data_IF_746195666115
#
_entry.id   IF_746195666115
#
_cell.length_a   1.000
_cell.length_b   1.000
_cell.length_c   1.000
_cell.angle_alpha   90.00
_cell.angle_beta   90.00
_cell.angle_gamma   90.00
#
_symmetry.space_group_name_H-M   'P 1'
#
loop_
_entity.id
_entity.type
_entity.pdbx_description
1 polymer ?
#
# COMPACT_ATOMS: atom_id res chain seq x y z
N UNK A 1 -40.06 41.60 22.22
CA UNK A 1 -40.55 41.49 23.62
C UNK A 1 -41.58 42.80 23.55
N UNK A 2 -42.16 43.45 24.24
CA UNK A 2 -42.87 44.03 23.86
C UNK A 2 -42.78 45.68 24.75
N UNK A 3 -42.69 47.33 24.12
CA UNK A 3 -42.30 47.82 24.81
C UNK A 3 -43.71 48.52 25.86
N UNK A 4 -43.55 49.15 27.49
CA UNK A 4 -44.56 49.49 27.53
C UNK A 4 -44.04 50.84 28.37
N UNK A 5 -45.40 51.82 28.31
CA UNK A 5 -45.42 53.31 29.09
C UNK A 5 -46.21 52.76 30.48
N UNK A 6 -45.47 53.15 31.84
CA UNK A 6 -46.57 53.71 32.94
C UNK A 6 -46.57 55.37 32.88
N UNK A 7 -47.49 55.61 32.97
CA UNK A 7 -48.41 57.08 33.01
C UNK A 7 -49.39 56.85 34.19
N UNK A 8 -49.10 57.88 35.07
CA UNK A 8 -50.36 57.71 36.40
C UNK A 8 -51.51 58.73 35.66
N UNK A 9 -50.92 59.67 34.39
CA UNK A 9 -52.05 60.54 34.14
C UNK A 9 -52.79 59.78 32.50
N UNK A 10 -53.99 59.51 32.42
CA UNK A 10 -54.58 58.65 31.55
C UNK A 10 -54.69 59.17 29.85
N UNK A 11 -53.10 58.99 29.11
CA UNK A 11 -53.08 59.04 27.60
C UNK A 11 -52.71 57.76 27.52
N UNK A 12 -53.59 57.18 26.36
CA UNK A 12 -53.32 55.91 25.67
C UNK A 12 -52.39 56.20 24.20
N UNK A 13 -52.09 56.85 24.09
CA UNK A 13 -51.37 57.35 22.29
C UNK A 13 -49.56 57.71 22.60
N UNK A 14 -48.87 57.04 22.80
CA UNK A 14 -47.37 56.99 23.06
C UNK A 14 -46.41 56.86 22.02
N UNK A 15 -45.61 57.96 20.81
CA UNK A 15 -44.54 57.44 19.80
C UNK A 15 -43.60 56.87 21.16
N UNK A 16 -42.87 56.32 19.91
CA UNK A 16 -41.99 55.23 20.33
C UNK A 16 -40.14 55.78 19.26
N UNK A 17 -39.28 55.73 19.72
CA UNK A 17 -38.54 55.91 18.95
C UNK A 17 -37.19 54.80 19.70
N UNK A 18 -36.46 54.04 18.29
CA UNK A 18 -35.40 52.90 18.55
C UNK A 18 -34.21 53.90 18.14
N UNK A 19 -32.97 53.77 19.18
CA UNK A 19 -31.75 54.18 18.44
C UNK A 19 -30.63 53.11 17.57
N UNK A 20 -31.25 51.80 17.45
CA UNK A 20 -30.83 51.65 16.84
C UNK A 20 -31.63 50.61 15.58
N UNK A 21 -30.97 50.88 14.16
CA UNK A 21 -31.91 50.22 12.99
C UNK A 21 -31.80 49.35 12.49
N UNK A 22 -31.18 48.31 13.25
CA UNK A 22 -31.80 46.33 13.50
C UNK A 22 -32.77 46.38 14.01
N UNK A 23 -33.61 47.31 15.02
CA UNK A 23 -34.56 46.71 15.55
C UNK A 23 -35.64 47.51 15.04
N UNK A 24 -37.02 47.46 14.75
CA UNK A 24 -38.05 47.61 14.54
C UNK A 24 -39.02 47.61 15.29
N UNK A 25 -40.78 48.27 15.30
CA UNK A 25 -41.90 47.99 15.91
C UNK A 25 -42.90 47.84 15.34
N UNK A 26 -43.29 46.83 15.41
CA UNK A 26 -44.79 46.26 15.11
C UNK A 26 -45.59 46.52 15.74
N UNK A 27 -46.28 47.66 16.00
CA UNK A 27 -47.37 48.01 17.02
C UNK A 27 -46.28 48.73 18.28
N UNK A 28 -46.53 47.58 19.33
CA UNK A 28 -45.68 48.03 20.78
C UNK A 28 -44.80 46.77 20.58
N UNK A 29 -44.27 45.68 19.61
CA UNK A 29 -43.80 44.60 20.09
C UNK A 29 -42.61 45.09 19.27
N UNK A 30 -41.33 44.71 19.75
CA UNK A 30 -40.02 45.22 19.22
C UNK A 30 -39.34 43.89 18.96
N UNK A 31 -39.17 43.69 17.40
CA UNK A 31 -38.34 42.97 16.47
C UNK A 31 -37.40 43.66 16.05
N UNK A 32 -36.54 42.11 15.28
CA UNK A 32 -35.75 42.87 14.64
C UNK A 32 -36.10 42.86 12.70
N UNK A 33 -35.32 44.11 12.79
CA UNK A 33 -35.76 44.65 11.10
C UNK A 33 -35.31 43.32 10.01
N UNK A 34 -36.24 42.88 8.91
CA UNK A 34 -36.04 41.91 7.88
C UNK A 34 -34.98 42.10 7.44
N UNK A 35 -34.45 40.50 7.34
CA UNK A 35 -33.01 40.42 7.13
C UNK A 35 -31.69 40.56 7.94
N UNK A 36 -31.69 41.36 9.00
CA UNK A 36 -30.94 41.38 10.25
C UNK A 36 -30.70 40.01 11.42
N UNK A 37 -29.40 39.84 10.94
CA UNK A 37 -29.08 38.49 11.79
C UNK A 37 -27.99 39.58 12.90
N UNK A 38 -28.39 38.99 14.08
CA UNK A 38 -27.40 39.20 15.51
C UNK A 38 -26.07 37.91 15.12
N UNK A 39 -24.76 38.20 15.67
CA UNK A 39 -24.20 37.47 15.81
C UNK A 39 -23.39 37.36 16.92
N UNK A 40 -23.82 36.32 17.73
CA UNK A 40 -23.49 36.00 18.97
C UNK A 40 -22.20 36.12 19.67
N UNK A 41 -20.70 35.70 19.06
CA UNK A 41 -19.90 35.71 18.67
C UNK A 41 -19.59 36.90 18.35
N UNK A 42 -19.70 38.14 17.68
CA UNK A 42 -19.44 39.42 17.44
C UNK A 42 -20.06 40.63 18.89
N UNK A 43 -21.47 40.26 18.77
CA UNK A 43 -22.18 41.05 19.91
C UNK A 43 -22.81 40.10 21.05
N UNK A 44 -22.76 39.70 21.96
CA UNK A 44 -23.45 38.75 22.72
C UNK A 44 -24.48 39.85 24.11
N UNK A 45 -24.77 40.76 23.54
CA UNK A 45 -25.15 41.72 24.40
C UNK A 45 -25.33 43.07 23.74
N UNK A 46 -26.64 43.22 23.25
CA UNK A 46 -26.89 44.63 22.81
C UNK A 46 -27.63 45.67 23.54
N UNK A 47 -27.35 46.74 24.23
CA UNK A 47 -27.66 47.86 24.38
C UNK A 47 -28.78 48.76 23.69
N UNK A 48 -30.10 48.14 23.70
CA UNK A 48 -30.68 49.50 22.89
C UNK A 48 -31.49 50.46 23.32
N UNK A 49 -30.75 51.70 22.77
CA UNK A 49 -31.58 53.09 23.72
C UNK A 49 -33.37 53.35 23.14
N UNK A 50 -33.84 53.86 23.47
CA UNK A 50 -35.15 53.58 23.48
C UNK A 50 -35.94 54.75 24.30
N UNK A 51 -36.83 55.43 23.09
CA UNK A 51 -37.30 56.71 23.82
C UNK A 51 -38.87 56.50 23.98
N UNK A 52 -39.34 57.17 24.52
CA UNK A 52 -41.01 57.27 24.93
C UNK A 52 -41.32 58.68 24.76
N UNK A 53 -42.76 59.15 23.91
CA UNK A 53 -43.29 60.45 23.97
C UNK A 53 -44.88 60.51 23.75
N UNK A 54 -45.31 61.49 24.62
CA UNK A 54 -46.80 61.85 24.69
C UNK A 54 -46.92 62.91 23.91
N UNK A 55 -45.58 63.43 23.03
CA UNK A 55 -46.15 64.68 22.40
C UNK A 55 -45.61 66.07 22.91
N UNK A 56 -45.43 65.96 24.66
CA UNK A 56 -44.92 66.88 25.57
C UNK A 56 -43.92 66.19 26.08
N UNK A 57 -43.86 65.53 26.82
CA UNK A 57 -42.39 65.07 27.48
C UNK A 57 -42.07 63.84 26.95
N UNK A 58 -40.54 63.60 27.32
CA UNK A 58 -40.32 62.27 26.60
C UNK A 58 -39.01 61.82 27.44
N UNK A 59 -39.29 60.62 27.36
CA UNK A 59 -38.40 59.71 28.11
C UNK A 59 -37.19 58.63 27.39
N UNK A 60 -36.26 58.71 28.58
CA UNK A 60 -34.98 57.59 27.56
C UNK A 60 -34.65 56.13 28.39
N UNK A 61 -34.63 55.34 28.13
CA UNK A 61 -34.24 54.27 28.71
C UNK A 61 -33.25 53.45 27.90
N UNK A 62 -32.87 52.24 28.82
CA UNK A 62 -32.04 51.12 27.95
C UNK A 62 -32.68 49.92 27.91
N UNK A 63 -32.56 48.94 26.63
CA UNK A 63 -33.12 47.88 26.93
C UNK A 63 -31.71 46.50 26.70
N UNK A 64 -31.32 46.11 27.36
CA UNK A 64 -30.72 45.23 27.77
C UNK A 64 -31.10 43.95 26.88
N UNK A 65 -30.68 43.57 25.81
CA UNK A 65 -30.99 42.40 24.93
C UNK A 65 -29.36 41.23 25.03
N UNK A 66 -30.30 39.95 25.61
CA UNK A 66 -29.09 38.97 25.43
C UNK A 66 -29.40 38.20 24.04
N UNK A 67 -28.03 38.28 23.44
CA UNK A 67 -28.22 37.58 22.33
C UNK A 67 -28.02 35.90 22.52
N UNK A 68 -28.76 34.99 22.12
CA UNK A 68 -28.57 33.46 22.58
C UNK A 68 -27.79 32.70 21.44
N UNK A 69 -26.57 32.33 21.87
CA UNK A 69 -25.93 30.91 20.75
C UNK A 69 -26.74 30.12 20.07
N UNK A 70 -27.40 30.11 19.43
CA UNK A 70 -27.62 29.39 18.59
C UNK A 70 -26.86 27.70 18.19
N UNK A 71 -26.92 26.65 18.99
CA UNK A 71 -26.29 25.29 18.63
C UNK A 71 -25.84 25.27 17.41
N UNK A 72 -24.94 25.70 16.89
CA UNK A 72 -24.60 25.58 15.29
C UNK A 72 -24.18 23.91 14.93
N UNK A 73 -24.65 23.41 13.75
CA UNK A 73 -24.43 21.64 13.73
C UNK A 73 -23.37 21.41 13.17
N UNK A 74 -22.43 20.83 14.40
CA UNK A 74 -20.97 20.10 14.17
C UNK A 74 -20.51 19.90 12.42
N UNK A 75 -19.81 20.79 12.36
CA UNK A 75 -18.75 20.79 11.33
C UNK A 75 -18.35 19.33 10.96
N UNK A 76 -18.55 18.11 10.83
CA UNK A 76 -17.67 17.00 10.89
C UNK A 76 -16.57 16.94 9.94
N UNK A 77 -15.55 16.56 10.50
CA UNK A 77 -14.62 16.15 9.14
C UNK A 77 -15.50 15.46 8.06
N UNK A 78 -14.81 15.63 7.13
CA UNK A 78 -15.72 15.52 5.56
C UNK A 78 -15.05 14.46 5.30
N UNK A 79 -13.61 13.90 4.96
CA UNK A 79 -12.95 12.76 4.65
C UNK A 79 -11.54 13.04 5.01
N UNK A 80 -10.67 11.64 5.23
CA UNK A 80 -9.29 11.81 4.80
C UNK A 80 -8.77 11.45 3.50
N UNK A 81 -7.76 12.23 2.95
CA UNK A 81 -6.79 11.95 1.86
C UNK A 81 -5.49 11.39 2.25
N UNK A 82 -5.10 10.96 1.32
CA UNK A 82 -3.78 10.14 1.29
C UNK A 82 -3.19 10.34 -0.19
N UNK A 83 -2.35 10.77 -0.21
CA UNK A 83 -0.72 10.79 -1.40
C UNK A 83 0.18 11.12 -0.57
N UNK A 84 0.99 10.69 -1.63
CA UNK A 84 0.95 9.27 -2.81
C UNK A 84 0.26 8.16 -2.29
N UNK A 85 -0.23 6.91 -2.91
CA UNK A 85 -0.74 5.64 -2.57
C UNK A 85 0.22 4.69 -2.80
N UNK A 86 1.85 4.87 -2.49
CA UNK A 86 2.44 3.92 -3.54
C UNK A 86 4.02 3.63 -2.21
N UNK A 87 3.99 2.52 -2.14
CA UNK A 87 5.52 1.85 -1.24
C UNK A 87 5.99 0.88 -2.13
N UNK A 88 7.29 1.40 -1.69
CA UNK A 88 8.19 0.61 -2.58
C UNK A 88 8.78 -0.65 -1.90
N UNK A 89 8.65 -1.90 -2.22
CA UNK A 89 8.75 -3.37 -1.80
C UNK A 89 9.96 -3.37 -1.53
N UNK A 90 10.49 -4.14 -0.09
CA UNK A 90 11.75 -5.09 0.42
C UNK A 90 12.52 -3.95 0.88
N UNK A 91 11.90 -2.64 1.23
CA UNK A 91 12.72 -1.79 1.26
C UNK A 91 12.08 -1.31 3.46
N UNK A 92 12.70 -1.67 4.11
CA UNK A 92 12.01 -1.61 5.58
C UNK A 92 12.03 0.29 5.88
N UNK A 93 10.58 0.18 6.77
CA UNK A 93 10.37 1.50 6.99
C UNK A 93 9.52 2.33 5.56
N UNK A 94 9.42 1.66 4.62
CA UNK A 94 9.10 2.48 3.15
C UNK A 94 8.07 3.76 3.27
N UNK A 95 7.91 4.40 2.86
CA UNK A 95 6.61 5.76 3.03
C UNK A 95 5.72 4.99 2.12
N UNK A 96 4.65 5.41 2.65
CA UNK A 96 3.73 5.44 1.55
C UNK A 96 3.00 7.12 0.87
N UNK A 97 2.67 7.82 1.71
CA UNK A 97 2.44 9.07 1.82
C UNK A 97 1.69 9.67 3.05
N UNK A 98 1.02 11.23 2.41
CA UNK A 98 0.99 12.40 3.75
C UNK A 98 -0.90 12.10 3.75
N UNK A 99 -1.15 11.93 5.07
CA UNK A 99 -2.40 11.75 5.12
C UNK A 99 -2.89 13.43 5.38
N UNK A 100 -4.24 13.91 5.30
CA UNK A 100 -4.70 14.93 5.19
C UNK A 100 -5.93 14.90 5.62
N UNK A 101 -6.93 15.50 6.70
CA UNK A 101 -8.06 15.66 6.58
C UNK A 101 -8.81 17.15 5.80
N UNK A 102 -10.10 16.71 5.25
CA UNK A 102 -10.33 17.15 4.20
C UNK A 102 -11.32 18.40 5.52
N UNK A 103 -11.07 18.81 6.51
CA UNK A 103 -12.02 19.53 7.17
C UNK A 103 -11.71 21.53 7.08
N UNK A 104 -12.95 22.19 7.27
CA UNK A 104 -12.53 23.10 7.46
C UNK A 104 -12.25 24.18 8.63
N UNK A 105 -12.65 23.35 9.63
CA UNK A 105 -12.65 24.16 11.18
C UNK A 105 -11.20 23.67 11.62
N UNK A 106 -10.94 22.34 11.72
CA UNK A 106 -10.14 22.00 12.35
C UNK A 106 -8.70 21.86 11.81
N UNK A 107 -7.57 21.82 13.05
CA UNK A 107 -6.47 22.27 12.09
C UNK A 107 -5.11 21.24 12.22
N UNK A 108 -5.58 20.70 13.38
CA UNK A 108 -4.96 19.27 14.45
C UNK A 108 -5.45 18.06 14.50
N UNK A 109 -4.97 16.76 13.63
CA UNK A 109 -5.82 15.46 13.81
C UNK A 109 -4.60 14.84 14.34
N UNK A 110 -5.39 13.59 15.15
CA UNK A 110 -4.17 12.49 15.21
C UNK A 110 -4.61 11.64 14.62
N UNK A 111 -3.87 10.74 13.72
CA UNK A 111 -4.02 9.53 12.93
C UNK A 111 -3.64 8.32 13.31
N UNK A 112 -4.68 7.29 13.14
CA UNK A 112 -4.44 5.81 13.43
C UNK A 112 -4.54 5.15 12.07
N UNK A 113 -4.08 3.77 12.05
CA UNK A 113 -4.06 3.18 11.21
C UNK A 113 -4.60 1.58 11.57
N UNK A 114 -4.92 0.94 10.50
CA UNK A 114 -5.53 -0.73 10.81
C UNK A 114 -4.67 -1.62 11.05
N UNK A 115 -3.57 -1.67 9.91
CA UNK A 115 -2.61 -2.38 9.50
C UNK A 115 -1.34 -2.09 10.52
N UNK A 116 -0.95 -3.20 11.04
CA UNK A 116 -0.39 -3.27 12.44
C UNK A 116 1.23 -3.15 11.83
N UNK A 117 1.84 -3.20 10.43
CA UNK A 117 3.11 -3.16 10.07
C UNK A 117 2.91 -1.96 9.85
N UNK A 118 2.08 -0.97 9.81
CA UNK A 118 2.03 0.39 9.78
C UNK A 118 2.24 1.27 10.53
N UNK A 119 3.06 2.56 10.75
CA UNK A 119 2.93 3.36 11.34
C UNK A 119 2.58 4.91 10.90
N UNK A 120 1.60 5.77 11.63
CA UNK A 120 1.99 6.88 11.63
C UNK A 120 2.89 8.17 12.31
N UNK A 121 3.73 8.80 11.04
CA UNK A 121 5.10 9.70 11.89
C UNK A 121 4.64 11.12 11.65
N UNK A 122 3.82 11.08 12.45
CA UNK A 122 2.81 12.80 12.36
C UNK A 122 2.09 12.60 11.45
N UNK A 123 1.87 12.90 10.22
CA UNK A 123 0.89 13.00 8.90
C UNK A 123 1.54 12.16 8.13
N UNK A 124 2.81 10.98 7.99
CA UNK A 124 3.18 10.45 7.11
C UNK A 124 2.98 8.98 7.57
N UNK A 125 2.21 8.30 6.60
CA UNK A 125 1.87 6.70 6.29
C UNK A 125 3.30 6.27 6.14
N UNK A 126 3.38 5.72 7.16
CA UNK A 126 5.29 4.62 6.30
C UNK A 126 4.78 2.94 6.90
N UNK A 127 5.52 2.02 6.53
CA UNK A 127 5.97 0.62 7.27
C UNK A 127 6.93 0.94 8.57
N UNK A 128 6.73 0.15 9.85
CA UNK A 128 7.34 0.30 10.68
C UNK A 128 8.79 0.27 10.00
N UNK A 129 9.72 0.65 10.76
CA UNK A 129 11.13 0.52 10.45
C UNK A 129 12.03 -1.36 9.84
N UNK A 130 10.89 -2.04 10.93
CA UNK A 130 11.67 -3.81 10.61
C UNK A 130 10.67 -4.23 10.12
N UNK A 131 9.43 -3.64 9.37
CA UNK A 131 8.68 -4.37 8.34
C UNK A 131 9.10 -4.18 6.46
N UNK A 132 9.04 -4.88 5.92
CA UNK A 132 9.10 -4.71 4.27
C UNK A 132 7.82 -5.75 4.11
N UNK A 133 7.70 -5.47 2.82
CA UNK A 133 6.44 -6.35 2.04
C UNK A 133 7.41 -6.61 0.55
N UNK A 134 6.32 -7.96 -0.48
CA UNK A 134 6.74 -8.22 -1.28
C UNK A 134 5.61 -8.02 -2.10
N UNK A 135 5.60 -7.06 -3.48
CA UNK A 135 4.95 -7.31 -4.44
C UNK A 135 4.49 -8.30 -5.14
N UNK A 136 5.32 -9.68 -4.78
CA UNK A 136 4.58 -10.56 -5.58
C UNK A 136 3.73 -11.49 -4.79
N UNK A 137 4.06 -11.08 -3.30
CA UNK A 137 2.59 -12.01 -2.32
C UNK A 137 1.45 -10.60 -2.73
N UNK A 138 1.69 -9.64 -1.97
CA UNK A 138 0.93 -8.57 -1.61
C UNK A 138 0.91 -7.87 -2.68
N UNK A 139 0.85 -7.54 -4.19
CA UNK A 139 0.61 -6.18 -4.89
C UNK A 139 -0.30 -5.05 -4.47
N UNK A 140 -1.11 -5.27 -3.63
CA UNK A 140 -1.93 -4.34 -3.24
C UNK A 140 -2.34 -4.49 -1.87
N UNK A 141 -2.07 -3.22 -0.85
CA UNK A 141 -2.92 -3.59 0.66
C UNK A 141 -3.83 -2.53 1.00
N UNK A 142 -4.93 -2.82 1.52
CA UNK A 142 -5.86 -2.37 1.74
C UNK A 142 -6.37 -2.03 3.06
N UNK A 143 -6.28 -0.78 3.67
CA UNK A 143 -6.34 -0.49 4.96
C UNK A 143 -7.33 1.22 5.00
N UNK A 144 -7.28 1.09 6.74
CA UNK A 144 -8.26 1.92 7.02
C UNK A 144 -7.71 2.96 7.89
N UNK A 145 -7.68 4.30 7.55
CA UNK A 145 -7.37 5.33 8.22
C UNK A 145 -7.88 5.84 9.29
N UNK A 146 -7.68 6.47 10.48
CA UNK A 146 -8.64 7.06 11.21
C UNK A 146 -8.27 8.24 11.79
N UNK A 147 -8.89 9.73 11.90
CA UNK A 147 -8.49 10.95 12.46
C UNK A 147 -9.18 11.35 13.03
N UNK A 148 -8.75 11.42 14.78
CA UNK A 148 -9.39 12.37 15.49
C UNK A 148 -8.81 13.68 15.77
N UNK A 149 -9.95 14.52 15.74
CA UNK A 149 -9.59 16.26 15.90
C UNK A 149 -9.60 16.14 17.76
N UNK A 150 -8.64 17.45 17.63
CA UNK A 150 -8.89 18.11 19.20
C UNK A 150 -10.29 18.18 19.66
N UNK A 151 -11.10 18.54 19.15
CA UNK A 151 -12.79 18.79 19.52
C UNK A 151 -13.22 17.51 19.56
N UNK A 152 -12.87 16.53 19.36
CA UNK A 152 -13.34 15.14 19.17
C UNK A 152 -14.67 14.80 18.01
N UNK A 153 -13.71 15.63 17.02
CA UNK A 153 -14.42 15.16 15.32
C UNK A 153 -13.38 14.09 15.40
N UNK A 154 -14.25 12.69 14.83
CA UNK A 154 -13.49 11.93 14.06
C UNK A 154 -14.09 11.35 12.53
N UNK A 155 -13.59 11.04 11.85
CA UNK A 155 -13.67 10.81 10.32
C UNK A 155 -12.41 9.42 10.20
N UNK A 156 -12.97 8.75 9.48
CA UNK A 156 -12.23 7.30 8.24
C UNK A 156 -12.35 7.23 7.26
N UNK A 157 -11.46 6.68 6.61
CA UNK A 157 -11.56 6.30 5.05
C UNK A 157 -10.36 4.91 4.47
N UNK A 158 -10.90 4.13 3.79
CA UNK A 158 -9.74 3.01 3.51
C UNK A 158 -9.27 3.44 2.50
N UNK A 159 -8.31 2.99 2.01
CA UNK A 159 -7.00 3.06 1.01
C UNK A 159 -6.42 2.09 0.73
N UNK A 160 -6.66 1.85 -0.82
CA UNK A 160 -5.69 0.67 -1.18
C UNK A 160 -4.08 0.99 -1.55
N UNK A 161 -3.13 0.99 -1.24
CA UNK A 161 -1.92 1.02 -1.60
C UNK A 161 -0.99 0.31 -2.58
N UNK A 162 -0.43 0.92 -3.57
CA UNK A 162 -0.52 -0.03 -4.68
C UNK A 162 1.58 -0.16 -4.56
N UNK A 163 1.58 -1.39 -3.55
CA UNK A 163 3.50 -2.09 -3.80
C UNK A 163 3.77 -1.94 -4.96
N UNK A 164 4.81 -1.11 -5.27
CA UNK A 164 5.88 -1.20 -6.62
C UNK A 164 6.77 -2.27 -6.23
N UNK A 165 6.55 -3.15 -7.52
CA UNK A 165 7.67 -4.16 -7.40
C UNK A 165 9.21 -3.24 -8.17
N UNK A 166 9.86 -3.84 -6.95
CA UNK A 166 11.70 -3.17 -7.77
C UNK A 166 12.24 -4.37 -8.69
N UNK A 167 11.60 -5.94 -8.85
CA UNK A 167 11.56 -6.32 -10.05
C UNK A 167 11.28 -5.86 -11.20
N UNK A 168 12.24 -6.21 -12.43
CA UNK A 168 11.92 -5.34 -13.80
C UNK A 168 11.28 -6.66 -14.67
N UNK A 169 9.82 -6.34 -15.08
CA UNK A 169 8.92 -7.05 -15.56
C UNK A 169 10.09 -7.98 -16.98
N UNK A 170 10.85 -7.21 -17.49
CA UNK A 170 11.20 -7.59 -18.77
C UNK A 170 12.55 -8.31 -18.07
N UNK A 171 12.81 -9.15 -16.50
CA UNK A 171 13.70 -9.89 -16.74
C UNK A 171 13.06 -11.03 -15.81
N UNK A 172 13.36 -12.35 -16.22
CA UNK A 172 12.90 -13.36 -15.74
C UNK A 172 13.41 -14.11 -14.49
N UNK A 173 13.44 -13.54 -13.49
CA UNK A 173 13.67 -13.87 -11.60
C UNK A 173 13.33 -15.65 -11.43
N UNK A 174 12.64 -16.42 -12.27
CA UNK A 174 12.98 -17.95 -11.94
C UNK A 174 13.89 -18.77 -12.91
N UNK A 175 14.32 -17.89 -14.02
CA UNK A 175 14.93 -18.80 -14.69
C UNK A 175 15.71 -17.72 -15.73
N UNK A 176 17.05 -16.92 -15.97
CA UNK A 176 16.83 -15.74 -16.31
C UNK A 176 17.39 -16.18 -17.51
N UNK A 177 17.85 -16.99 -18.12
CA UNK A 177 18.24 -17.50 -19.67
C UNK A 177 16.92 -17.65 -20.49
N UNK A 178 15.97 -18.27 -19.46
CA UNK A 178 14.80 -18.79 -20.10
C UNK A 178 13.75 -17.20 -20.48
N UNK A 179 13.77 -16.65 -21.71
CA UNK A 179 13.43 -15.09 -21.96
C UNK A 179 11.75 -15.14 -22.17
N UNK A 180 11.35 -16.43 -23.25
CA UNK A 180 9.87 -16.83 -23.65
C UNK A 180 9.01 -17.55 -22.00
N UNK A 181 9.73 -17.84 -21.22
CA UNK A 181 9.31 -18.28 -20.06
C UNK A 181 8.67 -19.82 -19.56
N UNK A 182 8.97 -20.51 -21.51
CA UNK A 182 8.38 -21.86 -21.40
C UNK A 182 8.66 -23.05 -20.54
N UNK A 183 9.74 -22.49 -19.36
CA UNK A 183 10.65 -23.57 -18.11
C UNK A 183 11.63 -24.22 -18.83
N UNK A 184 12.66 -23.86 -20.31
CA UNK A 184 13.70 -24.51 -20.60
C UNK A 184 14.51 -23.44 -21.14
N UNK A 185 16.08 -23.18 -21.02
CA UNK A 185 16.91 -22.61 -21.85
C UNK A 185 17.27 -23.06 -23.08
N UNK A 186 16.67 -23.10 -24.02
CA UNK A 186 17.11 -22.86 -25.41
C UNK A 186 17.21 -22.40 -26.31
N UNK A 187 17.78 -22.78 -27.39
CA UNK A 187 18.49 -21.67 -28.56
C UNK A 187 16.84 -20.69 -29.35
N UNK A 188 16.09 -20.72 -28.86
CA UNK A 188 15.04 -20.07 -29.27
C UNK A 188 15.27 -18.72 -28.32
N UNK A 189 15.51 -18.86 -26.96
CA UNK A 189 15.73 -17.79 -26.33
C UNK A 189 16.91 -16.56 -26.50
N UNK A 190 17.82 -17.37 -27.01
CA UNK A 190 18.91 -16.55 -28.11
C UNK A 190 18.39 -16.08 -28.85
N UNK A 191 17.35 -16.77 -29.74
CA UNK A 191 16.80 -16.16 -31.24
C UNK A 191 16.37 -14.98 -31.13
N UNK A 192 15.35 -15.07 -29.66
CA UNK A 192 14.37 -13.90 -29.85
C UNK A 192 15.07 -12.57 -29.41
N UNK A 193 16.30 -12.46 -28.31
CA UNK A 193 16.85 -11.37 -28.34
C UNK A 193 18.18 -10.48 -29.42
N UNK A 194 18.33 -12.10 -30.24
CA UNK A 194 19.01 -11.55 -31.57
C UNK A 194 17.91 -10.99 -32.64
N UNK A 195 16.70 -11.42 -32.55
CA UNK A 195 15.77 -10.68 -33.37
C UNK A 195 15.22 -9.62 -33.55
N UNK A 196 15.23 -8.96 -31.89
CA UNK A 196 14.85 -7.85 -31.33
C UNK A 196 16.26 -6.75 -31.83
N UNK A 197 17.11 -7.63 -31.42
CA UNK A 197 18.52 -6.33 -31.34
C UNK A 197 18.51 -5.67 -32.97
N UNK A 198 18.43 -6.87 -34.21
CA UNK A 198 18.55 -6.89 -35.25
C UNK A 198 17.76 -6.21 -35.65
N UNK A 199 16.66 -5.85 -35.35
CA UNK A 199 15.25 -4.60 -35.59
C UNK A 199 15.44 -3.18 -35.20
N UNK A 200 16.05 -3.34 -33.62
CA UNK A 200 16.25 -2.22 -32.93
C UNK A 200 17.32 -1.66 -32.47
N UNK A 201 18.46 -2.32 -32.64
CA UNK A 201 19.19 -2.44 -31.86
C UNK A 201 19.56 -2.58 -30.52
N UNK A 202 21.29 -1.71 -29.67
CA UNK A 202 20.54 -1.93 -27.87
C UNK A 202 20.17 -0.65 -27.85
N UNK A 203 18.78 -1.29 -27.13
CA UNK A 203 18.07 -0.07 -26.70
C UNK A 203 17.97 -0.39 -25.07
N UNK A 204 17.46 0.47 -24.00
CA UNK A 204 16.94 -0.04 -23.11
C UNK A 204 15.42 -0.38 -23.24
N UNK A 205 14.99 -1.16 -21.90
CA UNK A 205 13.45 -1.72 -21.67
C UNK A 205 12.53 -0.75 -21.64
N UNK A 206 11.78 -0.93 -22.04
CA UNK A 206 10.38 -0.10 -22.49
C UNK A 206 10.26 0.43 -21.32
N UNK A 207 10.00 1.53 -20.81
CA UNK A 207 9.54 2.38 -19.55
C UNK A 207 8.14 2.30 -19.12
N UNK A 208 7.70 1.09 -19.56
CA UNK A 208 5.95 0.85 -19.30
C UNK A 208 6.10 -0.67 -19.15
N UNK A 209 5.80 -0.85 -17.64
CA UNK A 209 4.69 -2.12 -17.44
C UNK A 209 4.05 -1.98 -18.35
N UNK A 210 3.43 -2.84 -19.30
CA UNK A 210 2.22 -2.90 -20.61
C UNK A 210 1.48 -1.67 -19.56
N UNK A 211 0.97 -1.44 -20.52
CA UNK A 211 -0.41 0.11 -20.12
C UNK A 211 -1.70 -0.78 -19.73
N UNK A 212 -1.63 -1.96 -19.52
CA UNK A 212 -2.78 -3.25 -18.96
C UNK A 212 -2.20 -4.30 -17.40
N UNK A 213 -1.27 -3.76 -17.44
CA UNK A 213 -0.63 -4.46 -16.18
C UNK A 213 -0.13 -5.59 -16.38
N UNK A 214 -0.44 -5.95 -17.52
CA UNK A 214 0.37 -7.32 -18.21
C UNK A 214 1.68 -7.36 -18.67
N UNK A 215 2.29 -8.45 -17.79
CA UNK A 215 3.85 -8.62 -18.03
C UNK A 215 3.91 -9.03 -19.27
N UNK A 216 5.15 -8.13 -20.17
CA UNK A 216 6.22 -8.67 -21.56
C UNK A 216 5.83 -9.72 -21.78
N UNK A 217 5.36 -10.37 -23.11
CA UNK A 217 5.03 -11.52 -23.40
C UNK A 217 6.43 -12.16 -23.51
N UNK A 218 7.62 -11.46 -23.01
CA UNK A 218 8.97 -11.73 -23.64
C UNK A 218 9.66 -10.87 -22.69
N UNK A 219 10.96 -11.48 -21.40
CA UNK A 219 12.10 -10.91 -20.87
C UNK A 219 12.97 -11.05 -21.43
N UNK A 220 13.26 -10.07 -22.34
CA UNK A 220 14.64 -10.50 -23.11
C UNK A 220 15.89 -9.24 -22.08
N UNK A 221 15.64 -8.73 -21.24
CA UNK A 221 16.90 -8.53 -19.97
C UNK A 221 17.34 -9.48 -19.38
N UNK A 222 17.84 -10.36 -20.28
CA UNK A 222 18.97 -11.62 -18.99
C UNK A 222 19.81 -11.02 -17.93
N UNK A 223 20.38 -9.82 -17.68
CA UNK A 223 21.03 -9.31 -16.62
C UNK A 223 20.13 -8.72 -15.65
N UNK A 224 19.25 -8.02 -16.27
CA UNK A 224 18.51 -7.36 -15.09
C UNK A 224 18.89 -5.91 -14.69
N UNK A 225 20.00 -5.67 -16.03
CA UNK A 225 20.83 -4.14 -16.04
C UNK A 225 19.53 -2.71 -16.67
N UNK A 226 18.50 -3.41 -16.98
CA UNK A 226 17.38 -2.19 -17.44
C UNK A 226 17.74 -2.20 -19.34
N UNK A 227 18.76 -3.01 -19.83
CA UNK A 227 19.19 -2.58 -21.33
C UNK A 227 18.96 -4.02 -22.02
N UNK A 228 18.71 -4.06 -22.95
CA UNK A 228 18.56 -4.79 -24.27
C UNK A 228 20.15 -5.20 -25.36
N UNK A 229 20.85 -5.63 -24.79
CA UNK A 229 22.07 -5.55 -25.24
C UNK A 229 22.77 -7.00 -25.98
N UNK A 230 23.97 -7.35 -26.68
CA UNK A 230 24.27 -8.43 -27.30
C UNK A 230 24.85 -9.32 -25.72
N UNK A 231 24.89 -8.27 -24.68
CA UNK A 231 25.50 -9.03 -23.48
C UNK A 231 24.00 -10.45 -22.85
N UNK A 232 23.20 -9.85 -23.35
CA UNK A 232 22.17 -10.24 -23.15
C UNK A 232 21.91 -11.78 -23.80
N UNK A 233 22.27 -12.06 -25.14
CA UNK A 233 22.42 -13.10 -25.75
C UNK A 233 23.43 -13.61 -25.12
N UNK A 234 24.80 -12.93 -25.15
CA UNK A 234 25.67 -13.91 -24.49
C UNK A 234 25.93 -15.16 -23.41
N UNK A 235 24.69 -14.32 -22.71
CA UNK A 235 24.71 -15.40 -21.36
C UNK A 235 23.61 -16.37 -21.31
N UNK A 236 22.96 -16.62 -22.58
CA UNK A 236 22.09 -17.56 -23.08
C UNK A 236 22.97 -18.45 -23.67
N UNK A 237 23.92 -17.68 -24.78
CA UNK A 237 24.91 -18.53 -25.21
C UNK A 237 25.96 -19.66 -24.42
N UNK A 238 26.20 -18.93 -23.78
CA UNK A 238 27.28 -19.42 -22.15
C UNK A 238 26.63 -21.01 -21.71
N UNK A 239 24.94 -20.21 -21.50
CA UNK A 239 24.49 -21.25 -20.36
C UNK A 239 24.47 -22.10 -21.24
N UNK A 240 23.90 -22.79 -22.74
CA UNK A 240 23.89 -23.22 -23.40
C UNK A 240 25.25 -24.65 -24.18
N UNK A 241 26.12 -23.93 -23.96
CA UNK A 241 27.30 -24.32 -24.58
C UNK A 241 27.92 -25.01 -22.84
N UNK A 242 27.74 -24.26 -21.97
CA UNK A 242 28.10 -24.68 -20.81
C UNK A 242 27.24 -26.03 -20.24
N UNK A 243 26.39 -26.38 -20.46
CA UNK A 243 25.46 -27.51 -20.56
C UNK A 243 25.45 -28.51 -21.65
N UNK A 244 26.14 -28.30 -23.01
CA UNK A 244 26.86 -29.27 -23.24
C UNK A 244 27.60 -30.10 -23.70
N UNK A 245 28.62 -29.05 -22.63
CA UNK A 245 30.25 -29.28 -22.22
C UNK A 245 29.66 -30.71 -21.45
N UNK A 246 28.80 -29.77 -20.19
CA UNK A 246 28.01 -30.85 -19.50
C UNK A 246 28.21 -32.37 -19.39
N UNK A 247 27.16 -32.37 -20.78
CA UNK A 247 26.46 -33.85 -21.43
C UNK A 247 27.52 -34.47 -21.70
N UNK A 248 28.52 -33.79 -22.18
CA UNK A 248 29.96 -34.50 -23.39
C UNK A 248 30.93 -35.16 -22.20
N UNK A 249 30.80 -34.83 -20.72
CA UNK A 249 31.47 -34.92 -19.43
C UNK A 249 31.08 -36.12 -19.22
N UNK A 250 29.52 -35.82 -18.83
CA UNK A 250 28.81 -37.66 -18.66
C UNK A 250 29.03 -38.35 -19.47
N UNK A 251 28.64 -38.34 -21.04
CA UNK A 251 29.01 -39.41 -21.97
C UNK A 251 30.07 -39.91 -21.67
N UNK A 252 31.47 -39.13 -21.45
CA UNK A 252 33.15 -39.79 -21.49
C UNK A 252 32.90 -40.76 -19.88
N UNK A 253 32.64 -40.34 -19.33
CA UNK A 253 32.60 -41.41 -17.66
C UNK A 253 31.95 -42.79 -17.89
N UNK A 254 30.21 -42.57 -18.67
CA UNK A 254 29.63 -43.55 -18.85
C UNK A 254 30.21 -44.81 -19.64
N UNK A 255 31.50 -44.47 -20.50
CA UNK A 255 32.16 -45.31 -21.20
C UNK A 255 33.11 -45.61 -20.88
N UNK A 256 33.97 -45.14 -19.70
CA UNK A 256 35.06 -45.38 -19.28
C UNK A 256 34.93 -46.60 -17.72
N UNK A 257 33.66 -47.44 -17.76
CA UNK A 257 33.50 -48.10 -16.63
C UNK A 257 33.28 -49.35 -16.89
N UNK A 258 33.33 -49.43 -18.23
CA UNK A 258 32.43 -50.74 -19.00
C UNK A 258 33.88 -51.88 -19.33
N UNK A 259 35.06 -51.59 -19.65
CA UNK A 259 36.38 -51.82 -20.21
C UNK A 259 37.76 -52.03 -19.68
N UNK A 260 37.36 -51.84 -18.26
CA UNK A 260 38.69 -51.26 -17.00
C UNK A 260 38.36 -52.77 -15.94
N UNK A 261 36.81 -53.61 -15.68
CA UNK A 261 36.52 -54.41 -15.01
C UNK A 261 37.18 -55.60 -15.55
N UNK A 262 36.92 -56.12 -16.80
CA UNK A 262 37.39 -57.24 -17.13
C UNK A 262 38.42 -57.68 -16.93
N UNK A 263 39.17 -57.16 -16.76
CA UNK A 263 40.91 -57.39 -16.85
C UNK A 263 41.59 -58.01 -15.29
N UNK A 264 40.45 -57.14 -14.28
CA UNK A 264 41.06 -57.95 -12.61
C UNK A 264 40.65 -58.55 -12.28
N UNK A 265 39.50 -59.28 -12.95
CA UNK A 265 38.79 -60.79 -12.15
C UNK A 265 40.12 -61.80 -11.98
N UNK A 266 40.90 -61.76 -12.45
CA UNK A 266 41.72 -62.84 -11.84
C UNK A 266 43.32 -62.68 -11.22
N UNK A 267 43.33 -62.70 -9.86
CA UNK A 267 43.99 -62.77 -9.00
C UNK A 267 43.35 -62.52 -7.43
N UNK A 268 43.02 -63.45 -6.74
CA UNK A 268 42.85 -63.95 -5.34
C UNK A 268 42.45 -63.09 -4.01
N UNK A 269 41.48 -63.07 -3.49
CA UNK A 269 40.92 -62.73 -1.98
C UNK A 269 41.69 -63.67 -1.52
N UNK A 270 42.12 -64.00 -0.14
CA UNK A 270 41.32 -63.18 0.96
C UNK A 270 41.96 -62.34 1.83
N UNK A 271 41.10 -62.02 2.79
CA UNK A 271 41.16 -61.67 4.62
C UNK A 271 42.21 -60.58 4.83
N UNK A 272 41.46 -59.95 5.70
CA UNK A 272 41.50 -59.32 7.42
C UNK A 272 42.50 -58.93 8.03
N UNK A 273 41.66 -57.88 8.86
CA UNK A 273 42.07 -57.39 9.92
C UNK A 273 43.18 -56.17 10.11
N UNK A 274 42.48 -55.20 10.84
CA UNK A 274 43.39 -54.27 11.89
C UNK A 274 44.23 -53.30 10.92
N UNK A 275 43.70 -52.21 11.90
CA UNK A 275 44.07 -50.76 12.58
C UNK A 275 43.72 -49.61 12.88
N UNK A 276 43.37 -49.37 14.22
CA UNK A 276 42.70 -47.86 14.31
C UNK A 276 43.47 -46.87 14.88
N UNK A 277 42.40 -45.76 14.80
CA UNK A 277 42.69 -44.38 15.39
C UNK A 277 43.20 -43.24 14.85
N UNK A 278 42.28 -42.19 15.04
CA UNK A 278 42.13 -40.76 15.09
C UNK A 278 41.27 -40.02 14.62
N UNK A 279 39.87 -39.68 15.51
CA UNK A 279 40.20 -38.10 15.88
C UNK A 279 40.20 -37.17 15.72
N UNK A 280 39.00 -36.62 15.25
CA UNK A 280 39.05 -35.05 15.14
C UNK A 280 37.27 -34.46 14.73
N UNK A 281 36.79 -34.06 16.05
CA UNK A 281 35.50 -32.94 15.79
C UNK A 281 34.32 -32.89 15.00
N UNK A 282 33.18 -32.52 15.64
CA UNK A 282 31.76 -32.25 15.01
C UNK A 282 31.46 -31.42 14.01
N UNK A 283 31.29 -31.17 12.75
CA UNK A 283 30.44 -30.59 11.66
C UNK A 283 29.14 -30.45 11.74
N UNK A 284 28.47 -30.36 12.14
CA UNK A 284 26.76 -29.72 11.80
C UNK A 284 26.09 -29.31 10.61
N UNK A 285 26.67 -30.19 9.48
CA UNK A 285 26.31 -29.40 8.17
C UNK A 285 25.49 -30.24 7.16
N UNK A 286 25.64 -31.64 7.89
CA UNK A 286 25.27 -33.01 7.31
C UNK A 286 23.50 -32.95 7.73
N UNK A 287 22.90 -32.58 8.14
CA UNK A 287 21.61 -32.36 8.83
C UNK A 287 20.39 -31.49 7.44
N UNK A 288 20.90 -30.32 6.89
CA UNK A 288 19.99 -29.78 6.38
C UNK A 288 19.99 -30.15 4.76
N UNK A 289 20.69 -30.89 4.08
CA UNK A 289 21.06 -31.84 3.22
C UNK A 289 20.05 -32.98 3.42
N UNK A 290 20.32 -34.00 4.21
CA UNK A 290 19.72 -34.88 4.60
C UNK A 290 18.81 -34.81 4.84
N UNK A 291 18.13 -33.54 5.45
CA UNK A 291 16.40 -33.38 5.21
C UNK A 291 15.74 -32.95 4.15
N UNK A 292 16.25 -32.23 3.31
CA UNK A 292 15.95 -32.06 2.08
C UNK A 292 15.60 -33.15 1.36
N UNK A 293 16.87 -34.05 1.53
CA UNK A 293 16.77 -35.13 0.68
C UNK A 293 15.42 -36.24 0.96
N UNK A 294 15.37 -36.24 2.08
CA UNK A 294 13.98 -36.71 2.84
C UNK A 294 12.74 -35.82 2.26
N UNK A 295 12.76 -34.96 2.53
CA UNK A 295 11.54 -34.36 2.04
C UNK A 295 11.17 -34.63 0.64
N UNK A 296 12.43 -34.09 -0.28
CA UNK A 296 12.34 -34.24 -1.79
C UNK A 296 11.91 -36.55 -2.65
N UNK A 297 12.53 -37.17 -1.09
CA UNK A 297 11.66 -38.43 -1.79
C UNK A 297 10.77 -38.46 -0.90
N UNK A 298 10.18 -37.95 0.26
CA UNK A 298 8.88 -38.06 0.64
C UNK A 298 7.51 -37.08 -0.60
N UNK A 299 8.19 -36.15 -1.28
CA UNK A 299 7.28 -35.50 -2.64
C UNK A 299 7.24 -36.36 -3.75
N UNK A 300 8.61 -37.05 -3.89
CA UNK A 300 8.41 -38.18 -5.36
C UNK A 300 7.41 -39.21 -4.95
N UNK A 301 7.28 -39.90 -3.83
CA UNK A 301 6.55 -40.53 -3.34
C UNK A 301 5.14 -40.60 -3.09
N UNK A 302 4.53 -39.11 -2.68
CA UNK A 302 3.33 -38.45 -2.52
C UNK A 302 2.79 -38.16 -4.45
N UNK A 303 3.92 -38.12 -5.27
CA UNK A 303 3.42 -37.74 -6.80
C UNK A 303 3.18 -39.07 -7.09
N UNK A 304 3.84 -40.10 -6.93
CA UNK A 304 3.80 -41.58 -7.84
C UNK A 304 2.26 -42.26 -7.04
N UNK A 305 2.31 -42.13 -5.82
CA UNK A 305 0.68 -42.54 -5.24
C UNK A 305 -0.38 -41.70 -5.53
N UNK A 306 0.21 -40.30 -6.16
CA UNK A 306 -1.23 -39.53 -6.73
C UNK A 306 -1.04 -39.80 -8.12
N UNK A 307 -0.13 -40.51 -9.20
CA UNK A 307 -0.24 -40.70 -10.33
C UNK A 307 -1.06 -42.53 -10.40
N UNK A 308 -1.13 -43.21 -9.16
CA UNK A 308 -1.59 -44.49 -9.41
C UNK A 308 -2.64 -44.74 -8.67
N UNK A 309 -3.37 -43.57 -8.26
CA UNK A 309 -4.72 -42.65 -7.97
C UNK A 309 -5.35 -42.62 -8.81
N UNK A 310 -4.73 -41.67 -9.83
CA UNK A 310 -5.11 -40.76 -11.06
C UNK A 310 -5.46 -42.28 -12.16
N UNK A 311 -4.55 -42.89 -12.55
CA UNK A 311 -4.38 -44.34 -13.17
C UNK A 311 -6.00 -45.35 -13.19
N UNK A 312 -5.87 -45.56 -11.76
CA UNK A 312 -7.27 -46.19 -10.99
C UNK A 312 -8.69 -45.95 -11.00
N UNK A 313 -8.74 -44.21 -11.24
CA UNK A 313 -9.69 -43.78 -11.39
C UNK A 313 -10.34 -43.30 -13.32
N UNK A 314 -9.51 -43.76 -13.71
CA UNK A 314 -9.31 -43.59 -15.62
C UNK A 314 -9.37 -44.74 -16.24
N UNK A 315 -9.60 -45.52 -15.38
CA UNK A 315 -9.74 -46.99 -15.61
C UNK A 315 -11.09 -47.79 -14.86
N UNK A 316 -11.76 -47.05 -14.41
CA UNK A 316 -13.35 -47.80 -13.94
C UNK A 316 -14.62 -47.61 -15.50
N UNK A 317 -14.79 -48.63 -15.84
CA UNK A 317 -15.62 -48.41 -17.00
C UNK A 317 -17.35 -47.97 -16.37
#
# INVERSE_FOLDING_TARGET
GDLTVVDPDSQSDYAYYLFDSRFVLSGHQLKLADGVELDFEAEPVVMLAVAATDGIFEIFDTVRIEVLATPEAPVLASSIALDPRQLTELTAGAGVGLATVVNPKNTNYQFSVSDERFEMRGNQLKLRDDQQVNALVEPEIALTLSAIGDEGDETSGTFTISVTSIRSPHHNYNLNEDVNGDGYVSPIDALLIINDLNSNGAHPVPSGIGGTGEPPSEMLDVNGDGLITPMDVLLIINHLNSRAAARAQLDSTSISSTDSEVSKAMISTPLESAYAGASAAPTGLDSAEERRQRENASIDAELEALLDQLSREQTKP
#
